data_IF_174438342444
#
_entry.id   IF_174438342444
#
_cell.length_a   1.000
_cell.length_b   1.000
_cell.length_c   1.000
_cell.angle_alpha   90.00
_cell.angle_beta   90.00
_cell.angle_gamma   90.00
#
_symmetry.space_group_name_H-M   'P 1'
#
loop_
_entity.id
_entity.type
_entity.pdbx_description
1 polymer ?
#
# COMPACT_ATOMS: atom_id res chain seq x y z
N UNK A 1 -3.04 -23.27 -6.97
CA UNK A 1 -3.06 -22.64 -5.80
C UNK A 1 -1.50 -21.95 -5.36
N UNK A 2 -0.44 -22.09 -6.00
CA UNK A 2 1.03 -21.45 -6.06
C UNK A 2 0.94 -20.33 -6.55
N UNK A 3 0.91 -20.43 -8.08
CA UNK A 3 0.41 -18.97 -8.86
C UNK A 3 -0.58 -18.16 -7.90
N UNK A 4 -1.45 -18.10 -7.20
CA UNK A 4 -2.50 -17.24 -7.10
C UNK A 4 -1.82 -16.78 -6.13
N UNK A 5 -1.30 -17.52 -4.72
CA UNK A 5 0.06 -17.31 -4.13
C UNK A 5 1.11 -16.10 -4.27
N UNK A 6 1.58 -16.50 -4.83
CA UNK A 6 2.51 -15.96 -5.59
C UNK A 6 1.97 -14.48 -6.45
N UNK A 7 1.28 -14.31 -7.24
CA UNK A 7 0.47 -12.94 -7.39
C UNK A 7 0.11 -12.53 -6.73
N UNK A 8 -0.51 -12.98 -6.02
CA UNK A 8 -1.57 -11.86 -4.59
C UNK A 8 0.10 -11.56 -3.77
N UNK A 9 1.01 -12.20 -3.24
CA UNK A 9 2.38 -11.65 -2.44
C UNK A 9 3.14 -10.64 -3.51
N UNK A 10 3.36 -10.75 -4.99
CA UNK A 10 3.72 -9.87 -5.85
C UNK A 10 3.04 -8.52 -5.99
N UNK A 11 1.84 -8.78 -5.53
CA UNK A 11 0.79 -7.60 -6.38
C UNK A 11 1.38 -6.81 -4.71
N UNK A 12 1.25 -7.28 -3.76
CA UNK A 12 1.38 -6.58 -2.44
C UNK A 12 2.43 -5.77 -2.29
N UNK A 13 3.09 -6.56 -2.65
CA UNK A 13 4.68 -5.91 -2.67
C UNK A 13 5.29 -4.92 -3.72
N UNK A 14 4.16 -5.28 -4.84
CA UNK A 14 4.05 -3.89 -6.17
C UNK A 14 3.38 -2.75 -5.92
N UNK A 15 2.55 -2.73 -5.06
CA UNK A 15 1.72 -2.07 -4.08
C UNK A 15 2.63 -0.75 -3.07
N UNK A 16 3.53 -1.67 -2.48
CA UNK A 16 4.71 -0.22 -1.96
C UNK A 16 5.31 -0.27 -2.61
N UNK A 17 5.55 -0.50 -4.15
CA UNK A 17 6.93 0.54 -4.28
C UNK A 17 5.67 1.40 -5.19
N UNK A 18 4.39 1.51 -5.69
CA UNK A 18 4.03 1.99 -6.17
C UNK A 18 3.51 3.20 -5.19
N UNK A 19 3.06 3.12 -4.06
CA UNK A 19 2.67 3.97 -2.80
C UNK A 19 3.87 5.25 -3.01
N UNK A 20 4.84 4.29 -2.41
CA UNK A 20 6.14 4.91 -2.22
C UNK A 20 6.77 6.31 -3.02
N UNK A 21 6.26 5.71 -4.73
CA UNK A 21 6.72 6.59 -6.14
C UNK A 21 5.84 7.39 -5.47
N UNK A 22 4.10 7.37 -5.55
CA UNK A 22 3.19 8.09 -5.97
C UNK A 22 3.14 9.16 -4.69
N UNK A 23 3.95 8.70 -3.52
CA UNK A 23 4.19 9.84 -2.31
C UNK A 23 5.22 10.46 -2.97
N UNK A 24 6.06 10.07 -3.13
CA UNK A 24 7.82 11.06 -3.37
C UNK A 24 7.09 12.15 -4.37
N UNK A 25 6.64 11.47 -5.61
CA UNK A 25 6.30 12.18 -6.83
C UNK A 25 5.21 12.46 -7.50
N UNK A 26 4.06 12.60 -6.90
CA UNK A 26 2.90 12.63 -7.00
C UNK A 26 2.54 14.22 -5.59
N UNK A 27 2.58 13.22 -4.19
CA UNK A 27 2.13 14.12 -3.48
C UNK A 27 2.63 14.84 -2.78
N UNK A 28 4.35 14.70 -2.85
CA UNK A 28 5.18 16.16 -2.01
C UNK A 28 5.79 16.93 -3.07
N UNK A 29 5.04 16.56 -4.58
CA UNK A 29 5.10 17.42 -6.43
C UNK A 29 4.26 18.20 -6.07
N UNK A 30 3.48 17.65 -7.44
CA UNK A 30 2.83 18.07 -7.94
C UNK A 30 1.00 18.71 -6.93
N UNK A 31 0.97 17.77 -5.83
CA UNK A 31 -0.53 17.48 -5.43
C UNK A 31 -0.17 17.97 -3.86
N UNK A 32 0.90 18.79 -3.86
CA UNK A 32 1.14 18.73 -2.41
C UNK A 32 0.07 19.97 -1.61
N UNK A 33 -0.59 20.58 -2.10
CA UNK A 33 -1.74 21.16 -1.22
C UNK A 33 -2.76 20.85 -0.89
N UNK A 34 -3.00 19.14 -1.37
CA UNK A 34 -3.96 18.42 -0.65
C UNK A 34 -3.00 17.78 0.25
N UNK A 35 -1.96 16.94 0.14
CA UNK A 35 -1.50 16.68 1.12
C UNK A 35 -0.67 16.99 2.58
N UNK A 36 -0.72 18.42 2.43
CA UNK A 36 -0.31 19.29 3.60
C UNK A 36 -0.79 19.31 4.33
N UNK A 37 -2.13 18.89 4.36
CA UNK A 37 -2.92 18.91 5.48
C UNK A 37 -2.70 17.60 6.37
N UNK A 38 -2.22 16.38 6.13
CA UNK A 38 -1.56 15.04 6.44
C UNK A 38 -0.51 15.38 7.28
N UNK A 39 0.29 16.50 6.84
CA UNK A 39 1.57 17.53 7.34
C UNK A 39 1.26 17.77 9.20
N UNK A 40 0.45 18.32 8.89
CA UNK A 40 0.13 19.28 9.85
C UNK A 40 -0.88 18.56 11.06
N UNK A 41 -0.85 19.10 11.92
CA UNK A 41 -1.67 18.61 13.11
C UNK A 41 -2.87 18.80 13.03
N UNK A 42 -4.08 17.75 13.08
CA UNK A 42 -5.21 17.28 12.94
C UNK A 42 -6.42 17.84 13.70
N UNK A 43 -6.91 19.30 12.82
CA UNK A 43 -7.86 19.78 13.06
C UNK A 43 -9.72 19.62 13.78
N UNK A 44 -9.70 18.22 13.05
CA UNK A 44 -11.16 18.01 12.80
C UNK A 44 -11.25 16.34 12.78
N UNK A 45 -12.04 15.94 12.11
CA UNK A 45 -12.24 14.07 11.62
C UNK A 45 -11.60 14.01 10.42
N UNK A 46 -11.74 14.99 9.47
CA UNK A 46 -11.09 14.97 8.08
C UNK A 46 -10.50 16.07 7.69
N UNK A 47 -9.43 15.45 6.77
CA UNK A 47 -8.60 16.75 6.15
C UNK A 47 -8.67 16.35 4.50
N UNK A 48 -7.85 17.46 3.80
CA UNK A 48 -8.15 17.31 2.73
C UNK A 48 -7.30 16.14 2.16
N UNK A 49 -6.82 15.79 2.84
CA UNK A 49 -5.67 14.40 2.20
C UNK A 49 -6.30 13.38 2.02
N UNK A 50 -7.90 13.00 2.95
CA UNK A 50 -8.67 11.63 2.61
C UNK A 50 -9.52 12.08 1.20
N UNK A 51 -9.48 13.21 0.55
CA UNK A 51 -9.82 12.94 -0.99
C UNK A 51 -8.59 12.06 -1.94
N UNK A 52 -7.97 11.86 -1.36
CA UNK A 52 -6.65 10.95 -1.99
C UNK A 52 -7.21 9.13 -1.32
N UNK A 53 -7.86 9.13 -0.21
CA UNK A 53 -7.88 7.96 0.03
C UNK A 53 -9.56 7.89 -0.91
N UNK A 54 -10.12 8.43 -1.24
CA UNK A 54 -11.90 8.52 -1.93
C UNK A 54 -11.85 7.78 -3.35
N UNK A 55 -10.59 8.92 -3.97
CA UNK A 55 -10.11 8.84 -5.30
C UNK A 55 -9.53 7.71 -5.66
N UNK A 56 -8.94 7.37 -4.78
CA UNK A 56 -8.04 5.58 -5.01
C UNK A 56 -8.95 4.77 -5.09
N UNK A 57 -9.77 4.68 -3.69
CA UNK A 57 -10.89 3.28 -3.25
C UNK A 57 -11.57 3.15 -4.59
N UNK A 58 -12.60 5.00 -4.52
CA UNK A 58 -14.30 4.21 -5.36
C UNK A 58 -13.37 4.09 -7.12
N UNK A 59 -12.29 4.25 -7.69
CA UNK A 59 -12.18 3.59 -8.79
C UNK A 59 -11.58 2.15 -8.76
N UNK A 60 -10.85 1.99 -8.14
CA UNK A 60 -10.48 0.51 -7.05
C UNK A 60 -11.41 -0.78 -7.14
N UNK A 61 -12.28 -0.17 -5.97
CA UNK A 61 -13.98 -0.67 -5.79
C UNK A 61 -14.52 -1.08 -7.13
N UNK A 62 -14.77 -0.11 -7.80
CA UNK A 62 -15.29 -0.31 -9.12
C UNK A 62 -14.82 -1.24 -10.15
N UNK A 63 -13.69 -0.98 -10.18
CA UNK A 63 -13.03 -2.03 -10.91
C UNK A 63 -12.55 -3.66 -10.55
N UNK A 64 -12.75 -3.25 -9.66
CA UNK A 64 -12.52 -4.76 -8.80
C UNK A 64 -14.39 -5.53 -8.94
N UNK A 65 -15.31 -4.78 -8.42
CA UNK A 65 -16.60 -5.15 -8.58
C UNK A 65 -16.81 -5.55 -9.85
N UNK A 66 -16.26 -4.32 -10.94
CA UNK A 66 -16.60 -4.81 -12.60
C UNK A 66 -15.96 -6.31 -13.12
N UNK A 67 -14.69 -6.41 -12.46
CA UNK A 67 -14.02 -7.58 -12.64
C UNK A 67 -14.59 -9.21 -12.16
N UNK A 68 -14.73 -8.64 -10.92
CA UNK A 68 -15.57 -10.00 -10.24
C UNK A 68 -16.77 -10.44 -10.72
N UNK A 69 -18.09 -9.25 -11.05
CA UNK A 69 -19.27 -10.20 -11.40
C UNK A 69 -19.21 -10.18 -12.79
N UNK A 70 -17.98 -9.72 -13.70
CA UNK A 70 -17.97 -9.76 -15.80
C UNK A 70 -17.08 -11.08 -16.08
N UNK A 71 -17.23 -12.09 -16.74
CA UNK A 71 -16.35 -12.71 -17.69
C UNK A 71 -15.73 -12.70 -18.50
N UNK A 72 -14.45 -12.82 -18.49
CA UNK A 72 -13.86 -12.40 -19.79
C UNK A 72 -12.34 -11.51 -19.85
N UNK A 73 -11.38 -11.30 -20.72
CA UNK A 73 -10.19 -10.86 -20.49
C UNK A 73 -10.54 -9.87 -19.90
N UNK A 74 -10.92 -8.40 -20.38
CA UNK A 74 -10.89 -7.30 -20.34
C UNK A 74 -11.53 -6.74 -18.89
N UNK A 75 -12.75 -7.73 -18.33
CA UNK A 75 -12.99 -7.78 -16.37
C UNK A 75 -11.70 -7.84 -15.89
N UNK A 76 -11.18 -9.53 -16.33
CA UNK A 76 -10.25 -9.77 -15.74
C UNK A 76 -9.00 -8.83 -15.40
N UNK A 77 -8.63 -8.10 -16.67
CA UNK A 77 -7.90 -7.12 -16.19
C UNK A 77 -8.27 -6.08 -15.68
N UNK A 78 -9.74 -5.61 -15.46
CA UNK A 78 -9.61 -4.59 -14.15
C UNK A 78 -10.27 -5.42 -12.71
N UNK A 79 -10.12 -6.35 -12.70
CA UNK A 79 -9.90 -7.08 -11.51
C UNK A 79 -8.45 -6.81 -11.09
N UNK A 80 -7.77 -7.20 -12.15
CA UNK A 80 -5.71 -7.16 -11.84
C UNK A 80 -5.38 -5.85 -12.34
N UNK A 81 -5.94 -5.16 -12.68
CA UNK A 81 -5.42 -3.55 -12.98
C UNK A 81 -5.57 -2.45 -11.52
N UNK A 82 -5.32 -2.80 -10.76
CA UNK A 82 -4.53 -1.75 -9.73
C UNK A 82 -3.21 -2.12 -10.44
N UNK A 83 -2.73 -3.20 -11.15
CA UNK A 83 -1.39 -3.73 -11.99
C UNK A 83 -0.93 -3.34 -12.95
N UNK A 84 -0.79 -2.11 -13.35
CA UNK A 84 -0.41 -1.66 -14.69
C UNK A 84 1.41 -2.88 -15.43
N UNK A 85 1.11 -3.73 -14.32
CA UNK A 85 3.03 -4.00 -14.96
C UNK A 85 2.69 -5.21 -15.11
N UNK A 86 1.43 -6.14 -14.67
CA UNK A 86 1.71 -7.82 -15.19
C UNK A 86 1.32 -8.52 -16.33
N UNK A 87 0.96 -7.97 -17.27
CA UNK A 87 0.10 -8.19 -18.39
C UNK A 87 1.85 -7.87 -19.67
N UNK A 88 2.57 -7.47 -19.24
CA UNK A 88 3.51 -7.37 -20.04
C UNK A 88 4.62 -8.52 -19.84
N UNK A 89 4.62 -9.55 -18.50
CA UNK A 89 5.69 -10.80 -18.31
C UNK A 89 5.09 -12.18 -18.71
N UNK A 90 3.83 -12.52 -18.80
CA UNK A 90 2.68 -13.82 -19.08
C UNK A 90 2.38 -13.55 -20.49
N UNK A 91 2.71 -12.42 -21.65
CA UNK A 91 2.88 -12.91 -22.84
C UNK A 91 4.11 -13.39 -24.04
N UNK A 92 4.71 -13.96 -22.73
CA UNK A 92 6.31 -14.54 -23.62
C UNK A 92 5.94 -16.68 -23.26
N UNK A 93 5.26 -16.91 -22.45
CA UNK A 93 5.59 -17.96 -22.33
C UNK A 93 4.74 -18.71 -22.62
N UNK A 94 4.43 -19.57 -23.48
CA UNK A 94 3.08 -20.98 -23.38
C UNK A 94 2.43 -21.19 -24.52
N UNK A 95 2.99 -20.96 -25.51
CA UNK A 95 2.54 -21.73 -26.88
C UNK A 95 2.23 -23.41 -26.74
N UNK A 96 0.97 -24.00 -26.44
CA UNK A 96 1.19 -25.11 -26.87
C UNK A 96 -0.27 -26.10 -26.27
N UNK A 97 -1.35 -25.60 -26.95
CA UNK A 97 -2.47 -26.91 -26.68
C UNK A 97 -3.34 -27.37 -25.97
N UNK A 98 -3.90 -26.68 -25.03
CA UNK A 98 -5.01 -27.29 -24.39
C UNK A 98 -6.36 -26.41 -25.29
N UNK A 99 -7.47 -26.94 -25.30
CA UNK A 99 -8.33 -26.24 -25.96
C UNK A 99 -8.54 -24.80 -24.93
N UNK A 100 -8.32 -23.87 -26.37
CA UNK A 100 -7.86 -22.70 -26.51
C UNK A 100 -8.48 -21.56 -25.33
N UNK A 101 -10.26 -22.12 -25.40
CA UNK A 101 -11.43 -21.39 -24.60
C UNK A 101 -11.44 -21.79 -23.30
N UNK A 102 -11.24 -23.69 -23.26
CA UNK A 102 -11.41 -23.62 -21.21
C UNK A 102 -10.17 -23.18 -20.31
N UNK A 103 -8.95 -23.34 -21.14
CA UNK A 103 -7.68 -23.23 -20.45
C UNK A 103 -7.88 -21.51 -20.40
N UNK A 104 -8.28 -21.25 -21.26
CA UNK A 104 -8.10 -19.68 -21.17
C UNK A 104 -8.86 -18.80 -19.67
N UNK A 105 -10.02 -19.32 -19.76
CA UNK A 105 -11.07 -19.22 -19.15
C UNK A 105 -10.81 -19.46 -17.29
N UNK A 106 -9.96 -20.85 -17.32
CA UNK A 106 -9.76 -21.50 -16.17
C UNK A 106 -8.83 -20.51 -15.44
N UNK A 107 -7.24 -21.02 -16.17
CA UNK A 107 -6.13 -20.58 -15.51
C UNK A 107 -6.27 -18.51 -15.63
N UNK A 108 -6.98 -18.27 -16.23
CA UNK A 108 -7.16 -16.97 -16.39
C UNK A 108 -7.70 -16.15 -14.35
N UNK A 109 -8.61 -16.72 -14.14
CA UNK A 109 -9.80 -16.12 -13.20
C UNK A 109 -8.98 -16.22 -11.67
N UNK A 110 -7.78 -17.41 -11.87
CA UNK A 110 -7.47 -17.85 -10.72
C UNK A 110 -6.02 -17.15 -10.15
N UNK A 111 -5.54 -16.50 -11.54
CA UNK A 111 -4.46 -15.45 -11.06
C UNK A 111 -5.06 -13.96 -10.81
N UNK A 112 -5.86 -13.55 -11.70
CA UNK A 112 -6.43 -12.32 -11.45
C UNK A 112 -7.04 -12.39 -10.00
N UNK A 113 -7.72 -13.38 -9.00
CA UNK A 113 -7.60 -13.57 -8.03
C UNK A 113 -6.93 -13.05 -6.87
N UNK A 114 -5.71 -13.85 -7.47
CA UNK A 114 -4.34 -13.51 -6.57
C UNK A 114 -4.12 -12.29 -6.13
N UNK A 115 -3.89 -11.52 -7.58
CA UNK A 115 -3.62 -10.08 -7.90
C UNK A 115 -4.58 -9.06 -6.74
N UNK A 116 -5.53 -9.25 -7.09
CA UNK A 116 -6.65 -8.40 -6.50
C UNK A 116 -6.81 -9.12 -4.37
N UNK A 117 -6.38 -10.12 -4.09
CA UNK A 117 -6.52 -10.25 -2.86
C UNK A 117 -5.27 -9.54 -2.29
N UNK A 118 -3.88 -9.21 -3.19
CA UNK A 118 -2.79 -9.13 -2.85
C UNK A 118 -3.14 -7.83 -2.62
N UNK A 119 -3.75 -7.24 -3.80
CA UNK A 119 -3.72 -5.34 -3.81
C UNK A 119 -4.96 -4.99 -2.19
N UNK A 120 -6.08 -5.89 -1.85
CA UNK A 120 -6.70 -5.98 -0.93
C UNK A 120 -6.45 -5.91 0.42
N UNK A 121 -5.51 -6.95 0.61
CA UNK A 121 -4.55 -7.00 1.86
C UNK A 121 -3.94 -6.27 2.15
N UNK A 122 -2.65 -5.31 0.85
CA UNK A 122 -1.98 -4.38 1.14
C UNK A 122 -2.57 -3.15 1.72
N UNK A 123 -3.76 -2.73 0.95
CA UNK A 123 -4.83 -1.81 1.04
C UNK A 123 -5.14 -2.03 2.53
N UNK A 124 -5.78 -2.71 2.84
CA UNK A 124 -6.15 -2.94 4.73
C UNK A 124 -5.37 -2.85 5.07
N UNK A 125 -4.20 -3.40 5.52
CA UNK A 125 -2.84 -3.35 5.95
C UNK A 125 -2.00 -1.69 5.80
N UNK A 126 -2.52 -1.15 5.08
CA UNK A 126 -2.56 0.47 4.58
C UNK A 126 -2.92 1.06 5.73
N UNK A 127 -4.23 0.94 5.30
CA UNK A 127 -5.22 1.85 6.42
C UNK A 127 -4.89 1.23 7.89
N UNK A 128 -5.14 0.30 8.27
CA UNK A 128 -4.89 -0.20 9.72
C UNK A 128 -3.71 0.13 10.07
N UNK A 129 -2.34 0.28 9.75
CA UNK A 129 -1.23 0.36 9.91
C UNK A 129 -1.07 2.14 9.91
N UNK A 130 -1.07 2.81 8.35
CA UNK A 130 -1.05 4.33 8.39
C UNK A 130 -2.48 5.20 9.11
N UNK A 131 -3.49 4.95 9.04
CA UNK A 131 -4.12 5.93 9.30
C UNK A 131 -4.81 5.44 10.91
N UNK A 132 -4.74 3.85 11.57
CA UNK A 132 -5.10 3.48 12.35
C UNK A 132 -4.18 3.19 13.15
N UNK A 133 -2.71 3.03 13.13
CA UNK A 133 -1.60 3.21 14.29
C UNK A 133 -0.66 4.21 14.36
N UNK A 134 -0.32 4.96 12.98
CA UNK A 134 0.52 6.11 12.83
C UNK A 134 -0.20 7.41 13.30
N UNK A 135 -1.70 7.22 12.22
CA UNK A 135 -2.23 8.95 12.83
C UNK A 135 -3.57 8.26 13.88
N UNK A 136 -3.50 7.78 14.41
CA UNK A 136 -4.69 7.35 15.34
C UNK A 136 -5.98 7.48 15.17
N UNK A 137 -6.11 7.24 13.85
CA UNK A 137 -7.55 7.48 13.38
C UNK A 137 -8.63 6.55 14.09
N UNK A 138 -8.26 5.30 14.28
CA UNK A 138 -9.27 4.91 15.10
C UNK A 138 -7.98 3.88 15.60
N UNK A 139 -8.84 2.40 16.95
CA UNK A 139 -7.90 2.05 17.77
C UNK A 139 -7.78 0.16 16.63
N UNK A 140 -6.14 0.03 16.88
CA UNK A 140 -5.57 -1.21 16.25
C UNK A 140 -5.31 -2.02 17.32
N UNK A 141 -5.75 -1.98 18.57
CA UNK A 141 -5.53 -2.96 19.57
C UNK A 141 -4.01 -2.93 19.27
N UNK A 142 -3.82 -4.75 19.80
CA UNK A 142 -2.57 -5.34 20.15
C UNK A 142 -1.34 -5.31 19.12
N UNK A 143 -2.13 -4.72 17.57
CA UNK A 143 -1.00 -4.66 16.47
C UNK A 143 -0.08 -3.13 16.73
N UNK A 144 -0.16 -2.48 17.66
CA UNK A 144 0.23 -1.03 18.12
C UNK A 144 1.63 -1.81 18.98
N UNK A 145 1.62 -2.65 19.42
CA UNK A 145 2.79 -3.78 20.36
C UNK A 145 3.75 -4.09 19.49
N UNK A 146 3.57 -4.91 18.43
CA UNK A 146 3.97 -5.06 17.69
C UNK A 146 5.69 -4.48 17.07
N UNK A 147 6.95 -5.11 17.69
CA UNK A 147 8.24 -3.83 17.25
C UNK A 147 8.34 -3.65 16.11
N UNK A 148 8.16 -4.18 14.81
CA UNK A 148 8.39 -3.58 13.62
C UNK A 148 7.30 -2.13 13.08
N UNK A 149 6.15 -2.54 13.81
CA UNK A 149 4.85 -1.77 13.62
C UNK A 149 5.19 -0.12 13.91
N UNK A 150 5.83 -0.36 15.69
CA UNK A 150 6.30 0.69 15.98
C UNK A 150 7.87 1.27 15.59
N UNK A 151 8.51 0.41 15.12
CA UNK A 151 9.54 1.32 13.62
C UNK A 151 9.07 1.83 12.99
N UNK A 152 7.86 1.29 11.81
CA UNK A 152 6.86 1.68 11.16
C UNK A 152 6.42 3.10 11.58
N UNK A 153 6.12 3.01 12.49
CA UNK A 153 5.22 4.43 12.77
C UNK A 153 6.59 5.17 13.01
N UNK A 154 7.39 5.06 13.93
CA UNK A 154 8.26 5.70 14.50
C UNK A 154 9.02 6.99 12.96
N UNK A 155 9.36 6.08 12.11
CA UNK A 155 9.92 6.25 10.55
C UNK A 155 9.30 7.11 9.97
N UNK A 156 7.90 7.09 9.80
CA UNK A 156 7.04 8.35 9.24
C UNK A 156 6.57 8.85 10.36
N UNK A 157 6.76 8.84 11.37
CA UNK A 157 6.78 10.02 12.34
C UNK A 157 7.56 11.52 12.02
N UNK A 158 8.98 10.58 11.49
CA UNK A 158 9.65 11.87 10.62
C UNK A 158 9.82 12.08 9.60
N UNK A 159 9.16 11.19 8.83
CA UNK A 159 8.91 12.07 7.88
C UNK A 159 7.83 13.24 7.90
N UNK A 160 6.93 13.11 8.69
CA UNK A 160 6.21 14.28 9.04
C UNK A 160 7.04 15.50 10.03
N UNK A 161 8.01 15.33 10.28
CA UNK A 161 8.85 16.48 10.54
C UNK A 161 9.63 16.82 9.20
N UNK A 162 9.34 16.67 8.35
CA UNK A 162 10.11 16.83 7.24
C UNK A 162 11.60 16.65 7.26
N UNK A 163 12.74 16.02 8.06
CA UNK A 163 13.69 16.02 8.01
C UNK A 163 14.23 14.96 7.02
N UNK A 164 15.49 15.23 6.67
CA UNK A 164 15.90 14.23 5.62
C UNK A 164 15.20 14.66 4.47
N UNK A 165 15.03 15.68 3.58
CA UNK A 165 14.56 16.01 2.77
C UNK A 165 12.66 15.11 2.79
N UNK A 166 11.94 14.98 3.61
CA UNK A 166 11.09 14.20 3.91
C UNK A 166 11.10 13.23 3.31
N UNK A 167 12.63 12.19 3.69
CA UNK A 167 12.10 11.01 3.99
C UNK A 167 12.36 10.61 4.89
N UNK A 168 11.35 9.20 5.61
CA UNK A 168 10.58 8.15 4.12
C UNK A 168 9.35 8.73 3.65
N UNK A 169 9.27 7.66 2.11
CA UNK A 169 7.99 7.97 1.35
C UNK A 169 7.23 6.37 1.56
N UNK A 170 8.13 5.34 2.10
CA UNK A 170 7.06 4.62 1.96
C UNK A 170 6.86 4.37 3.11
N UNK A 171 5.33 3.27 3.29
CA UNK A 171 5.46 3.26 4.69
C UNK A 171 5.98 1.86 5.07
N UNK A 172 5.84 0.54 4.83
CA UNK A 172 6.50 -0.28 5.33
C UNK A 172 8.20 -0.45 5.00
N UNK A 173 8.29 0.15 3.88
CA UNK A 173 10.05 0.56 3.46
C UNK A 173 10.68 1.40 4.25
N UNK A 174 9.39 2.35 5.12
CA UNK A 174 10.35 3.67 5.39
C UNK A 174 11.10 3.48 6.71
N UNK A 175 11.28 2.59 7.52
CA UNK A 175 12.10 2.00 8.37
C UNK A 175 13.92 1.92 7.47
N UNK A 176 13.55 1.76 6.45
CA UNK A 176 14.95 1.17 5.47
C UNK A 176 14.91 2.51 4.97
N UNK A 177 14.45 2.90 4.43
CA UNK A 177 14.08 4.79 3.63
C UNK A 177 15.43 5.23 4.66
N UNK A 178 14.85 5.68 6.22
CA UNK A 178 15.49 6.19 6.95
C UNK A 178 16.73 5.72 7.34
N UNK A 179 17.10 4.53 7.13
CA UNK A 179 18.74 3.97 7.88
C UNK A 179 19.31 4.08 6.51
N UNK A 180 19.30 4.09 5.31
CA UNK A 180 19.53 4.48 4.09
C UNK A 180 20.46 5.84 3.89
N UNK A 181 19.24 6.91 4.00
CA UNK A 181 19.80 8.25 4.78
C UNK A 181 20.40 8.59 5.70
N UNK A 182 21.32 7.50 6.41
CA UNK A 182 21.87 7.99 7.43
C UNK A 182 20.91 7.82 9.07
N UNK A 183 19.89 8.18 9.02
CA UNK A 183 18.75 8.78 9.69
C UNK A 183 18.41 7.76 11.06
N UNK A 184 19.46 6.54 11.41
CA UNK A 184 19.36 5.93 12.28
C UNK A 184 19.36 6.21 13.72
N UNK A 185 20.21 7.02 14.26
CA UNK A 185 20.44 7.66 15.47
C UNK A 185 18.38 8.26 15.85
N UNK A 186 17.74 9.02 14.68
CA UNK A 186 16.84 9.99 14.98
C UNK A 186 15.58 8.71 14.76
N UNK A 187 15.80 7.31 14.20
CA UNK A 187 14.85 6.53 13.87
C UNK A 187 14.69 5.63 15.67
N UNK A 188 15.82 5.87 16.03
CA UNK A 188 16.50 4.71 17.49
C UNK A 188 15.69 5.95 18.21
N UNK A 189 15.92 7.01 18.43
CA UNK A 189 15.11 7.91 19.35
C UNK A 189 13.78 8.06 19.35
N UNK A 190 12.94 7.91 18.28
CA UNK A 190 11.69 8.20 17.97
C UNK A 190 11.24 6.98 18.93
N UNK A 191 11.64 5.53 18.55
CA UNK A 191 11.44 4.25 18.78
C UNK A 191 11.28 4.46 20.16
N UNK A 192 12.13 4.69 21.09
CA UNK A 192 12.54 4.83 22.14
C UNK A 192 11.48 5.90 23.13
N UNK A 193 10.98 6.89 22.34
CA UNK A 193 9.63 7.92 22.87
C UNK A 193 8.77 7.07 22.84
N UNK A 194 8.34 6.71 21.74
CA UNK A 194 7.03 5.55 21.78
C UNK A 194 7.25 4.31 22.23
N UNK A 195 8.03 3.96 22.65
CA UNK A 195 8.33 2.54 23.78
C UNK A 195 8.33 3.19 25.40
N UNK A 196 8.53 4.57 25.94
CA UNK A 196 8.32 4.83 26.88
C UNK A 196 6.76 5.58 26.90
N UNK A 197 6.50 5.92 25.86
CA UNK A 197 4.82 6.98 26.04
C UNK A 197 3.54 5.56 26.44
N UNK A 198 4.11 4.24 25.66
CA UNK A 198 3.11 3.02 25.82
C UNK A 198 3.39 2.45 27.07
N UNK A 199 4.53 2.34 27.91
CA UNK A 199 4.63 2.22 29.17
C UNK A 199 3.80 3.25 30.34
N UNK A 200 3.82 4.12 30.03
CA UNK A 200 2.82 4.81 31.16
C UNK A 200 1.97 4.90 31.21
N UNK A 201 1.42 4.63 30.00
CA UNK A 201 -0.45 4.89 29.64
C UNK A 201 -1.04 3.44 30.08
#
# INVERSE_FOLDING_TARGET
>A
MFGTFTLAVGAAVGMEFWARWAHRALWHASLWHMHESHHRPREGPFELNDVFAITNAVPAIALLSYGFFNKGLVPGLCFGAVSFFSAAFSLMEEKKRCSLLDFSNKFRMDEMRGQGLGITMFGMAYMFVHDGLVHKRFPVGPIANVPYFRKVAAAHQLHHSEKFNGVPYGLFLGPKEVEDVGGHEELEKEINRRIKSSKGS
#
